data_IF_399029661540
#
_entry.id   IF_399029661540
#
_cell.length_a   1.000
_cell.length_b   1.000
_cell.length_c   1.000
_cell.angle_alpha   90.00
_cell.angle_beta   90.00
_cell.angle_gamma   90.00
#
_symmetry.space_group_name_H-M   'P 1'
#
loop_
_entity.id
_entity.type
_entity.pdbx_description
1 polymer ?
#
# COMPACT_ATOMS: atom_id res chain seq x y z
N UNK A 1 2.15 40.06 -9.12
CA UNK A 1 1.79 39.19 -10.45
C UNK A 1 2.59 38.21 -11.12
N UNK A 2 3.51 38.73 -11.10
CA UNK A 2 5.05 37.51 -11.37
C UNK A 2 4.96 36.23 -10.19
N UNK A 3 4.56 36.07 -9.24
CA UNK A 3 4.19 34.88 -8.29
C UNK A 3 3.15 34.07 -9.12
N UNK A 4 1.89 34.51 -9.37
CA UNK A 4 0.99 33.96 -9.53
C UNK A 4 1.11 33.37 -11.05
N UNK A 5 1.67 33.60 -11.91
CA UNK A 5 2.02 33.31 -13.21
C UNK A 5 3.36 32.06 -13.02
N UNK A 6 4.17 31.89 -12.14
CA UNK A 6 5.30 31.44 -11.92
C UNK A 6 4.35 29.93 -11.05
N UNK A 7 3.13 30.24 -10.24
CA UNK A 7 2.32 29.01 -9.75
C UNK A 7 1.87 28.60 -10.47
N UNK A 8 1.16 29.28 -12.03
CA UNK A 8 0.41 28.47 -12.84
C UNK A 8 1.15 27.74 -13.52
N UNK A 9 2.58 27.80 -13.60
CA UNK A 9 4.04 27.03 -14.58
C UNK A 9 3.88 25.98 -14.01
N UNK A 10 4.47 25.81 -12.50
CA UNK A 10 4.16 25.08 -11.96
C UNK A 10 3.34 23.98 -11.90
N UNK A 11 1.70 24.59 -11.84
CA UNK A 11 0.75 23.93 -11.60
C UNK A 11 0.39 22.86 -12.65
N UNK A 12 1.20 23.60 -13.76
CA UNK A 12 0.87 22.53 -15.06
C UNK A 12 1.80 21.54 -15.47
N UNK A 13 2.53 21.31 -14.68
CA UNK A 13 3.61 20.21 -14.38
C UNK A 13 3.00 19.09 -13.14
N UNK A 14 2.72 20.29 -11.77
CA UNK A 14 2.60 19.35 -10.43
C UNK A 14 1.40 18.66 -10.66
N UNK A 15 0.04 19.45 -11.50
CA UNK A 15 -0.99 18.40 -11.39
C UNK A 15 -0.67 16.91 -12.05
N UNK A 16 0.03 16.99 -13.39
CA UNK A 16 -0.31 15.61 -13.82
C UNK A 16 1.05 14.58 -13.46
N UNK A 17 1.94 15.04 -12.48
CA UNK A 17 2.54 14.61 -11.89
C UNK A 17 1.36 13.82 -10.92
N UNK A 18 0.93 14.69 -9.49
CA UNK A 18 0.72 14.34 -8.57
C UNK A 18 -0.91 13.16 -9.24
N UNK A 19 -1.42 13.54 -10.81
CA UNK A 19 -2.31 12.35 -10.65
C UNK A 19 -1.85 11.17 -10.78
N UNK A 20 -0.56 11.33 -11.59
CA UNK A 20 0.20 9.90 -12.17
C UNK A 20 0.98 9.20 -10.51
N UNK A 21 1.21 9.95 -9.78
CA UNK A 21 1.79 9.49 -8.18
C UNK A 21 0.80 8.95 -7.95
N UNK A 22 -0.71 9.45 -7.66
CA UNK A 22 -1.85 9.02 -6.86
C UNK A 22 -2.22 7.56 -7.91
N UNK A 23 -2.62 7.53 -9.07
CA UNK A 23 -2.85 6.59 -10.12
C UNK A 23 -2.10 5.13 -9.30
N UNK A 24 -0.83 5.65 -9.15
CA UNK A 24 0.50 4.49 -8.89
C UNK A 24 -0.26 3.97 -7.63
N UNK A 25 -0.09 5.38 -6.71
CA UNK A 25 -0.07 4.53 -5.27
C UNK A 25 -2.05 4.04 -5.11
N UNK A 26 -2.85 4.41 -5.91
CA UNK A 26 -3.99 3.47 -6.21
C UNK A 26 -3.87 1.89 -6.73
N UNK A 27 -3.21 2.09 -7.80
CA UNK A 27 -3.09 0.44 -7.98
C UNK A 27 -1.85 0.11 -7.05
N UNK A 28 -0.70 0.36 -6.22
CA UNK A 28 -0.64 -0.34 -4.98
C UNK A 28 -1.05 -0.68 -4.22
N UNK A 29 -2.34 0.45 -3.75
CA UNK A 29 -3.20 -0.45 -2.73
C UNK A 29 -3.66 -1.39 -2.71
N UNK A 30 -4.21 -1.53 -4.73
CA UNK A 30 -5.05 -2.62 -4.89
C UNK A 30 -4.54 -3.34 -4.94
N UNK A 31 -3.72 -3.71 -5.64
CA UNK A 31 -3.04 -4.94 -5.55
C UNK A 31 -1.89 -5.61 -4.55
N UNK A 32 -0.98 -4.58 -3.82
CA UNK A 32 -0.66 -5.08 -2.55
C UNK A 32 -1.57 -5.43 -0.85
N UNK A 33 -2.47 -4.72 -0.98
CA UNK A 33 -3.44 -4.44 0.16
C UNK A 33 -4.77 -5.04 0.01
N UNK A 34 -5.40 -4.98 -1.14
CA UNK A 34 -6.91 -5.17 -0.82
C UNK A 34 -6.46 -6.77 -1.63
N UNK A 35 -5.97 -7.04 -2.67
CA UNK A 35 -5.64 -8.56 -2.74
C UNK A 35 -5.36 -9.47 -1.46
N UNK A 36 -4.45 -9.00 -0.76
CA UNK A 36 -4.05 -9.89 0.27
C UNK A 36 -5.35 -10.04 1.52
N UNK A 37 -5.87 -8.95 1.61
CA UNK A 37 -6.95 -9.22 2.33
C UNK A 37 -8.02 -10.45 1.85
N UNK A 38 -8.50 -10.41 0.37
CA UNK A 38 -9.06 -11.00 -0.12
C UNK A 38 -8.21 -12.16 -0.39
N UNK A 39 -7.23 -12.75 -0.32
CA UNK A 39 -6.58 -13.78 -0.28
C UNK A 39 -6.55 -14.29 1.55
N UNK A 40 -6.42 -13.70 2.16
CA UNK A 40 -6.75 -13.90 3.85
C UNK A 40 -7.94 -14.56 3.84
N UNK A 41 -8.71 -13.61 3.86
CA UNK A 41 -10.26 -14.02 3.75
C UNK A 41 -10.82 -15.47 3.00
N UNK A 42 -9.84 -15.86 1.78
CA UNK A 42 -10.57 -16.79 1.08
C UNK A 42 -10.08 -18.11 1.48
N UNK A 43 -8.55 -17.80 2.59
CA UNK A 43 -8.39 -19.00 2.93
C UNK A 43 -7.37 -19.31 2.08
N UNK A 44 -6.15 -18.42 1.75
CA UNK A 44 -5.29 -18.90 0.67
C UNK A 44 -4.18 -19.55 1.39
N UNK A 45 -3.37 -20.47 0.89
CA UNK A 45 -2.11 -21.41 1.41
C UNK A 45 -1.10 -20.23 1.74
N UNK A 46 -0.72 -19.31 0.64
CA UNK A 46 0.45 -18.24 1.00
C UNK A 46 -0.09 -17.03 0.66
N UNK A 47 0.17 -15.86 1.29
CA UNK A 47 0.12 -14.57 1.24
C UNK A 47 1.10 -13.76 1.65
N UNK A 48 1.38 -12.35 0.63
CA UNK A 48 2.73 -11.54 0.83
C UNK A 48 1.88 -10.43 1.20
N UNK A 49 2.89 -9.95 2.30
CA UNK A 49 2.40 -8.81 2.94
C UNK A 49 3.19 -7.85 3.32
N UNK A 50 3.13 -6.56 2.69
CA UNK A 50 3.85 -5.67 2.31
C UNK A 50 3.40 -4.44 3.66
N UNK A 51 4.33 -4.00 4.69
CA UNK A 51 3.65 -3.42 5.78
C UNK A 51 3.83 -2.05 5.36
N UNK A 52 4.58 -1.41 4.12
CA UNK A 52 4.74 -0.14 3.56
C UNK A 52 3.76 -0.04 2.50
N UNK A 53 2.84 -0.65 2.13
CA UNK A 53 1.64 -0.80 1.27
C UNK A 53 0.45 0.30 2.01
N UNK A 54 0.39 0.29 3.34
CA UNK A 54 -0.69 0.76 4.00
C UNK A 54 -0.43 2.36 3.97
N UNK A 55 0.71 2.58 3.57
CA UNK A 55 0.84 4.43 3.22
C UNK A 55 0.49 4.86 1.72
N UNK A 56 0.07 3.90 0.75
CA UNK A 56 -0.40 4.14 -0.26
C UNK A 56 -1.73 5.00 -0.24
N UNK A 57 -2.61 4.76 0.84
CA UNK A 57 -4.11 5.44 0.55
C UNK A 57 -4.18 6.96 1.50
N UNK A 58 -2.85 7.26 2.37
CA UNK A 58 -2.76 8.67 2.65
C UNK A 58 -2.34 9.40 1.62
N UNK A 59 -0.80 9.03 0.95
CA UNK A 59 -0.29 9.25 -0.19
C UNK A 59 -1.25 9.63 -1.25
N UNK A 60 -2.51 9.16 -1.62
CA UNK A 60 -3.43 9.87 -2.72
C UNK A 60 -4.27 10.59 -2.59
N UNK A 61 -4.43 10.62 -0.48
CA UNK A 61 -5.05 11.76 -0.51
C UNK A 61 -4.30 13.12 -0.47
N UNK A 62 -3.24 12.99 -0.18
CA UNK A 62 -1.90 14.25 -0.12
C UNK A 62 -2.21 14.27 -1.46
N UNK A 63 -2.26 13.59 -2.70
CA UNK A 63 -2.17 14.27 -3.91
C UNK A 63 -3.40 14.86 -4.25
N UNK A 64 -4.56 14.29 -4.04
CA UNK A 64 -5.98 15.03 -4.04
C UNK A 64 -5.98 16.10 -3.69
N UNK A 65 -5.51 16.59 -2.28
CA UNK A 65 -5.66 17.69 -1.59
C UNK A 65 -4.66 19.15 -2.24
N UNK A 66 -2.87 18.09 -2.70
CA UNK A 66 -2.17 19.26 -3.52
C UNK A 66 -2.86 19.74 -4.81
N UNK A 67 -3.73 18.87 -5.54
CA UNK A 67 -4.07 19.24 -6.54
C UNK A 67 -5.04 20.81 -6.29
N UNK A 68 -6.24 20.14 -5.41
CA UNK A 68 -6.90 20.98 -4.76
C UNK A 68 -6.47 21.93 -4.30
N UNK A 69 -5.39 22.83 -3.36
CA UNK A 69 -4.79 23.68 -2.85
C UNK A 69 -4.13 24.32 -4.33
N UNK A 70 -3.76 23.49 -4.85
CA UNK A 70 -2.87 24.80 -6.13
C UNK A 70 -4.20 25.07 -6.89
N UNK A 71 -4.74 24.59 -7.49
CA UNK A 71 -6.26 25.00 -8.24
C UNK A 71 -6.61 26.55 -7.17
N UNK A 72 -6.80 26.34 -6.00
CA UNK A 72 -7.67 27.29 -5.24
C UNK A 72 -6.70 29.11 -4.95
N UNK A 73 -5.19 28.19 -5.49
CA UNK A 73 -4.35 29.65 -5.31
C UNK A 73 -4.29 30.10 -6.51
N UNK A 74 -4.71 28.95 -7.98
CA UNK A 74 -3.92 29.80 -9.30
C UNK A 74 -5.56 30.82 -9.52
N UNK A 75 -6.24 30.32 -8.77
CA UNK A 75 -7.91 31.27 -8.94
C UNK A 75 -8.07 31.96 -7.65
N UNK A 76 -8.52 32.95 -7.85
CA UNK A 76 -8.96 33.77 -6.84
C UNK A 76 -10.34 33.35 -5.72
N UNK A 77 -10.26 32.22 -5.22
CA UNK A 77 -11.04 32.03 -4.41
C UNK A 77 -10.57 32.76 -2.91
N UNK A 78 -12.23 32.67 -2.15
CA UNK A 78 -12.09 33.35 -0.80
C UNK A 78 -10.74 32.65 -0.11
N UNK A 79 -10.27 33.79 1.18
CA UNK A 79 -9.38 33.27 1.92
C UNK A 79 -9.85 32.62 3.23
N UNK A 80 -10.92 32.08 3.21
CA UNK A 80 -11.62 31.42 4.07
C UNK A 80 -11.24 29.97 3.75
N UNK A 81 -11.58 29.35 2.64
CA UNK A 81 -11.94 28.06 1.68
C UNK A 81 -9.67 27.81 1.33
N UNK A 82 -9.01 29.14 1.11
CA UNK A 82 -8.04 28.70 1.14
C UNK A 82 -7.14 27.98 2.46
N UNK A 83 -7.63 28.53 4.07
CA UNK A 83 -7.19 28.58 4.93
C UNK A 83 -7.14 27.33 5.72
N UNK A 84 -8.90 26.67 5.66
CA UNK A 84 -9.78 25.82 5.73
C UNK A 84 -9.18 24.69 5.22
N UNK A 85 -8.85 24.38 3.90
CA UNK A 85 -8.07 23.40 3.04
C UNK A 85 -6.62 23.36 3.49
N UNK A 86 -5.77 24.27 3.33
CA UNK A 86 -4.46 24.03 4.89
C UNK A 86 -4.78 23.63 5.27
N UNK A 87 -5.45 23.72 6.96
CA UNK A 87 -5.31 22.92 7.61
C UNK A 87 -5.97 21.60 7.52
N UNK A 88 -6.18 21.31 6.75
CA UNK A 88 -7.16 20.12 6.10
C UNK A 88 -5.41 19.16 5.16
N UNK A 89 -4.45 19.93 4.44
CA UNK A 89 -3.71 19.58 4.02
C UNK A 89 -2.75 18.66 5.29
N UNK A 90 -2.55 20.21 5.70
CA UNK A 90 -1.46 19.96 7.49
C UNK A 90 -1.95 18.82 8.16
N UNK A 91 -2.99 18.60 8.63
CA UNK A 91 -3.73 17.68 9.57
C UNK A 91 -3.31 16.19 8.63
N UNK A 92 -3.62 16.27 7.29
CA UNK A 92 -3.31 15.04 6.30
C UNK A 92 -1.86 14.42 6.66
N UNK A 93 -1.06 15.70 6.44
CA UNK A 93 0.70 15.27 6.45
C UNK A 93 0.91 14.60 8.06
N UNK A 94 0.17 15.38 9.02
CA UNK A 94 0.56 14.87 10.48
C UNK A 94 0.07 13.33 10.57
N UNK A 95 -1.30 12.78 9.78
CA UNK A 95 -1.59 11.93 10.24
C UNK A 95 -0.55 11.15 9.02
N UNK A 96 -0.16 11.29 8.19
CA UNK A 96 0.65 10.54 7.51
C UNK A 96 2.27 9.91 7.43
N UNK A 97 2.16 11.16 8.36
CA UNK A 97 3.88 11.10 9.41
C UNK A 97 3.59 9.97 10.42
N UNK A 98 2.49 10.12 10.89
CA UNK A 98 1.71 9.06 12.30
C UNK A 98 2.08 7.76 11.32
N UNK A 99 1.08 7.63 10.41
CA UNK A 99 0.95 6.07 9.62
C UNK A 99 2.58 5.76 9.12
N UNK A 100 3.21 6.65 9.02
CA UNK A 100 4.59 5.99 8.65
C UNK A 100 5.50 5.94 9.72
N UNK A 101 5.18 6.66 10.95
CA UNK A 101 5.60 5.64 12.25
C UNK A 101 5.31 4.60 12.47
N UNK A 102 3.99 4.00 12.22
CA UNK A 102 3.24 2.78 12.51
C UNK A 102 3.70 1.94 11.40
N UNK A 103 4.20 1.75 10.82
CA UNK A 103 4.80 1.03 9.66
C UNK A 103 5.57 -0.54 10.10
N UNK A 104 6.62 0.09 11.46
CA UNK A 104 7.21 -0.92 12.08
C UNK A 104 6.20 -1.76 12.81
N UNK A 105 5.06 -0.84 13.40
CA UNK A 105 4.95 -1.55 15.10
C UNK A 105 3.74 -2.63 13.88
N UNK A 106 2.98 -2.14 12.63
CA UNK A 106 1.96 -3.05 12.02
C UNK A 106 3.22 -4.31 11.82
N UNK A 107 4.25 -3.85 11.23
CA UNK A 107 5.04 -5.42 10.86
C UNK A 107 5.55 -6.22 11.91
N UNK A 108 5.80 -5.73 13.10
CA UNK A 108 5.85 -6.47 14.70
C UNK A 108 4.52 -7.36 15.07
N UNK A 109 3.55 -6.29 15.02
CA UNK A 109 1.99 -7.23 15.35
C UNK A 109 2.23 -7.90 14.09
N UNK A 110 1.76 -8.37 12.95
CA UNK A 110 1.96 -8.97 12.10
C UNK A 110 2.57 -10.44 12.40
N UNK A 111 3.90 -10.44 13.29
CA UNK A 111 4.45 -11.47 13.71
C UNK A 111 4.47 -12.32 14.83
N UNK A 112 3.47 -11.33 15.43
CA UNK A 112 2.65 -11.80 16.53
C UNK A 112 0.98 -12.40 16.34
N UNK A 113 0.32 -11.55 15.51
CA UNK A 113 -1.18 -12.06 15.17
C UNK A 113 -0.99 -13.35 13.62
N UNK A 114 -0.12 -13.39 12.88
CA UNK A 114 -0.05 -14.20 11.99
C UNK A 114 -0.10 -15.95 12.13
N UNK A 115 0.56 -16.04 13.68
CA UNK A 115 0.98 -17.54 13.72
C UNK A 115 -0.48 -18.20 14.62
N UNK A 116 -1.29 -16.66 15.35
CA UNK A 116 -2.50 -17.07 15.83
C UNK A 116 -3.49 -17.24 14.95
N UNK A 117 -3.58 -17.22 13.37
CA UNK A 117 -4.64 -17.46 12.51
C UNK A 117 -4.09 -18.83 11.70
N UNK A 118 -2.63 -19.46 12.16
CA UNK A 118 -2.36 -20.47 11.16
C UNK A 118 -1.39 -20.15 10.53
N UNK A 119 -0.53 -19.26 10.20
CA UNK A 119 0.58 -18.79 9.11
C UNK A 119 1.53 -18.89 9.97
N UNK A 120 2.29 -19.56 9.11
CA UNK A 120 3.92 -19.39 9.71
C UNK A 120 4.84 -18.50 8.14
N UNK A 121 5.61 -17.76 9.15
CA UNK A 121 6.60 -16.67 7.93
C UNK A 121 7.71 -17.67 7.42
N UNK A 122 7.79 -17.36 5.82
CA UNK A 122 8.37 -17.96 5.00
C UNK A 122 9.41 -17.42 4.51
N UNK A 123 10.57 -17.07 4.26
CA UNK A 123 11.87 -16.40 3.81
C UNK A 123 12.39 -16.87 2.85
N UNK A 124 12.46 -17.94 2.43
CA UNK A 124 13.05 -18.92 0.96
C UNK A 124 12.10 -18.43 -0.35
N UNK A 125 11.30 -18.25 -0.16
CA UNK A 125 10.13 -18.09 -1.81
C UNK A 125 10.76 -16.73 -1.99
N UNK A 126 10.36 -17.20 -3.46
CA UNK A 126 11.32 -16.05 -4.46
C UNK A 126 9.90 -15.46 -4.85
N UNK A 127 10.64 -14.37 -5.90
CA UNK A 127 10.20 -13.15 -6.10
C UNK A 127 9.50 -12.15 -5.28
N UNK A 128 10.55 -12.04 -4.01
CA UNK A 128 10.33 -10.81 -2.98
C UNK A 128 11.17 -10.21 -3.80
N UNK A 129 10.48 -8.38 -4.04
CA UNK A 129 11.21 -7.45 -4.73
C UNK A 129 11.92 -6.70 -3.65
N UNK A 130 11.22 -6.79 -2.03
CA UNK A 130 12.45 -6.02 -1.68
C UNK A 130 12.54 -6.55 -0.13
N UNK A 131 13.40 -6.77 0.63
CA UNK A 131 13.22 -6.95 2.22
C UNK A 131 12.24 -6.40 3.26
N UNK A 132 11.34 -5.83 2.97
CA UNK A 132 9.81 -5.28 3.50
C UNK A 132 8.89 -6.03 3.30
N UNK A 133 8.79 -7.35 2.16
CA UNK A 133 7.79 -7.74 2.04
C UNK A 133 8.03 -9.32 2.97
N UNK A 134 6.57 -9.70 3.94
CA UNK A 134 6.98 -11.30 4.25
C UNK A 134 6.40 -11.92 4.06
N UNK A 135 6.53 -13.14 3.43
CA UNK A 135 5.45 -14.31 3.01
C UNK A 135 4.85 -14.93 4.00
N UNK A 136 4.17 -15.49 4.10
CA UNK A 136 3.40 -15.79 5.07
C UNK A 136 2.38 -17.29 4.48
N UNK A 137 2.67 -18.84 4.95
CA UNK A 137 2.07 -19.72 4.57
C UNK A 137 1.70 -20.40 5.57
N UNK A 138 0.67 -21.08 5.28
CA UNK A 138 -0.39 -21.95 6.32
C UNK A 138 0.22 -23.39 6.80
N UNK A 139 0.98 -23.96 5.81
CA UNK A 139 1.67 -25.05 5.93
C UNK A 139 2.76 -25.33 5.61
N UNK A 140 3.84 -25.26 6.57
CA UNK A 140 5.48 -24.70 6.51
C UNK A 140 6.10 -25.88 5.66
N UNK A 141 5.09 -27.25 5.54
CA UNK A 141 5.97 -28.06 4.48
C UNK A 141 5.59 -27.12 3.07
N UNK A 142 5.13 -25.82 2.73
CA UNK A 142 5.05 -25.56 1.56
C UNK A 142 6.07 -24.15 1.10
N UNK A 143 6.62 -24.31 2.82
CA UNK A 143 7.86 -23.60 2.21
C UNK A 143 8.90 -23.80 1.95
N UNK A 144 9.37 -23.88 0.32
CA UNK A 144 10.18 -24.24 -0.36
C UNK A 144 11.43 -23.63 -1.04
N UNK A 145 11.90 -23.83 -1.07
CA UNK A 145 13.38 -22.59 -1.52
C UNK A 145 12.91 -22.74 -3.24
N UNK A 146 13.21 -21.46 -3.85
CA UNK A 146 12.67 -21.00 -5.29
C UNK A 146 11.47 -21.31 -5.75
N UNK A 147 10.59 -21.42 -5.19
CA UNK A 147 9.20 -22.00 -5.36
C UNK A 147 8.57 -20.32 -5.17
N UNK A 148 7.62 -19.97 -5.92
CA UNK A 148 6.90 -18.65 -6.01
C UNK A 148 5.63 -18.51 -5.00
N UNK A 149 4.98 -17.65 -4.36
CA UNK A 149 3.82 -17.81 -3.89
C UNK A 149 2.63 -18.50 -4.75
N UNK A 150 2.80 -18.25 -5.39
CA UNK A 150 1.54 -18.84 -6.72
C UNK A 150 1.68 -20.09 -7.13
N UNK A 151 3.15 -20.50 -7.07
CA UNK A 151 3.00 -22.27 -6.96
C UNK A 151 2.74 -22.56 -5.97
N UNK A 152 2.79 -21.89 -4.38
CA UNK A 152 1.88 -22.40 -2.81
C UNK A 152 1.07 -22.17 -3.05
N UNK A 153 0.19 -21.54 -3.94
CA UNK A 153 -1.38 -21.23 -3.75
C UNK A 153 -1.98 -22.33 -4.60
N UNK A 154 -1.41 -22.78 -5.74
CA UNK A 154 -1.59 -23.39 -6.88
C UNK A 154 -1.56 -25.13 -6.07
N UNK A 155 -0.89 -25.17 -5.04
CA UNK A 155 -0.67 -26.60 -4.93
C UNK A 155 -1.51 -27.02 -3.21
N UNK A 156 -1.72 -25.65 -2.89
CA UNK A 156 -3.27 -26.06 -1.96
C UNK A 156 -4.73 -26.23 -2.69
N UNK A 157 -4.61 -25.73 -4.09
CA UNK A 157 -5.84 -25.94 -5.04
C UNK A 157 -5.78 -27.52 -5.65
N UNK A 158 -4.48 -27.87 -5.56
CA UNK A 158 -4.44 -29.25 -6.21
C UNK A 158 -4.91 -30.13 -5.28
N UNK A 159 -5.72 -31.19 -5.82
CA UNK A 159 -6.11 -32.34 -5.00
C UNK A 159 -5.29 -32.86 -4.61
N UNK A 160 -4.82 -33.55 -2.99
CA UNK A 160 -4.04 -34.22 -2.66
C UNK A 160 -3.92 -35.25 -3.98
N UNK A 161 -3.11 -35.77 -4.46
CA UNK A 161 -2.93 -37.42 -4.53
C UNK A 161 -3.80 -38.39 -3.70
N UNK A 162 -4.98 -38.56 -4.01
CA UNK A 162 -5.24 -39.55 -3.17
C UNK A 162 -4.58 -41.20 -3.92
N UNK A 163 -3.44 -41.69 -3.85
CA UNK A 163 -2.68 -42.82 -3.98
C UNK A 163 -1.54 -42.29 -4.53
N UNK A 164 -0.16 -43.05 -3.83
CA UNK A 164 -0.11 -44.20 -3.67
C UNK A 164 1.42 -44.92 -3.29
N UNK A 165 1.87 -45.67 -3.13
CA UNK A 165 1.42 -46.94 -1.95
C UNK A 165 2.60 -47.01 -0.70
#
# INVERSE_FOLDING_TARGET
MHDIQQIRKSLLWGIPLSALVGAGCVWLFLEAVMQTIQQIASGAAGVRIAPAAQLAPFVVVLCILGIVVGIMRAVPFSDGLIRRTERAFNITVAASAIAFLLVPVTSIAQRFYMPSIGYTQCHVLQGQPTLWFTDWVRDPALCVKGKSLDWVNGQARAPVPHGAP
#
